data_IF_069307081525
#
_entry.id   IF_069307081525
#
_cell.length_a   1.000
_cell.length_b   1.000
_cell.length_c   1.000
_cell.angle_alpha   90.00
_cell.angle_beta   90.00
_cell.angle_gamma   90.00
#
_symmetry.space_group_name_H-M   'P 1'
#
loop_
_entity.id
_entity.type
_entity.pdbx_description
1 polymer ?
#
# COMPACT_ATOMS: atom_id res chain seq x y z
N UNK A 1 -30.40 -12.02 8.68
CA UNK A 1 -29.67 -11.23 10.26
C UNK A 1 -28.14 -11.44 9.79
N UNK A 2 -27.24 -10.51 10.05
CA UNK A 2 -25.80 -11.22 10.37
C UNK A 2 -24.92 -11.20 9.07
N UNK A 3 -24.20 -10.25 8.55
CA UNK A 3 -22.95 -10.04 9.22
C UNK A 3 -22.99 -8.34 8.88
N UNK A 4 -23.05 -7.69 10.07
CA UNK A 4 -22.28 -6.64 10.20
C UNK A 4 -20.96 -6.26 10.12
N UNK A 5 -19.75 -6.26 9.15
CA UNK A 5 -18.42 -5.90 9.37
C UNK A 5 -18.64 -4.95 10.33
N UNK A 6 -17.17 -5.14 11.18
CA UNK A 6 -17.42 -4.27 12.31
C UNK A 6 -16.49 -2.85 11.60
N UNK A 7 -17.18 -1.73 11.68
CA UNK A 7 -16.69 -0.11 11.21
C UNK A 7 -15.99 -0.04 12.25
N UNK A 8 -14.71 0.02 12.55
CA UNK A 8 -14.11 0.77 13.42
C UNK A 8 -13.59 2.24 12.30
N UNK A 9 -14.73 3.30 12.65
CA UNK A 9 -13.73 4.20 12.15
C UNK A 9 -12.89 4.68 13.50
N UNK A 10 -11.71 4.79 12.60
CA UNK A 10 -11.14 6.24 13.69
C UNK A 10 -11.48 6.93 13.26
N UNK A 11 -12.36 7.61 13.76
CA UNK A 11 -12.33 9.65 13.32
C UNK A 11 -11.38 10.61 14.54
N UNK A 12 -10.82 11.60 13.67
CA UNK A 12 -10.14 12.59 14.43
C UNK A 12 -9.56 12.20 15.93
N UNK A 13 -8.44 11.44 15.78
CA UNK A 13 -7.78 12.35 17.23
C UNK A 13 -7.71 11.44 18.19
N UNK A 14 -7.69 9.78 18.39
CA UNK A 14 -8.21 8.83 19.17
C UNK A 14 -6.96 8.00 18.71
N UNK A 15 -6.55 7.67 19.81
CA UNK A 15 -5.10 6.02 19.68
C UNK A 15 -6.15 5.09 19.29
N UNK A 16 -6.26 4.76 18.06
CA UNK A 16 -6.50 3.30 17.78
C UNK A 16 -5.71 1.95 18.26
N UNK A 17 -6.85 1.07 18.73
CA UNK A 17 -6.66 -0.16 19.70
C UNK A 17 -5.88 -0.97 18.65
N UNK A 18 -4.21 -1.73 18.71
CA UNK A 18 -3.49 -2.57 18.12
C UNK A 18 -4.34 -3.23 17.32
N UNK A 19 -4.88 -3.87 16.04
CA UNK A 19 -6.38 -4.78 15.54
C UNK A 19 -5.08 -5.84 14.90
N UNK A 20 -5.32 -7.19 15.48
CA UNK A 20 -4.79 -8.27 14.94
C UNK A 20 -6.09 -8.70 13.76
N UNK A 21 -6.03 -9.34 12.95
CA UNK A 21 -6.91 -10.16 12.02
C UNK A 21 -6.26 -11.33 11.07
N UNK A 22 -6.27 -12.40 11.47
CA UNK A 22 -6.40 -13.68 9.80
C UNK A 22 -7.41 -13.74 9.35
N UNK A 23 -7.99 -13.26 7.99
CA UNK A 23 -8.72 -13.26 6.92
C UNK A 23 -7.87 -13.80 5.60
N UNK A 24 -8.53 -14.90 5.11
CA UNK A 24 -7.79 -15.70 4.10
C UNK A 24 -6.31 -15.91 4.08
N UNK A 25 -5.97 -16.20 5.18
CA UNK A 25 -4.61 -16.69 5.06
C UNK A 25 -3.60 -15.45 5.22
N UNK A 26 -4.52 -14.24 5.57
CA UNK A 26 -3.33 -13.49 5.59
C UNK A 26 -3.69 -12.85 7.06
N UNK A 27 -2.22 -12.81 7.74
CA UNK A 27 -2.44 -11.98 9.18
C UNK A 27 -2.13 -10.49 8.87
N UNK A 28 -2.96 -9.73 9.65
CA UNK A 28 -2.79 -8.05 9.65
C UNK A 28 -2.71 -7.91 10.77
N UNK A 29 -1.67 -6.93 11.14
CA UNK A 29 -1.76 -6.14 12.18
C UNK A 29 -1.43 -4.90 12.08
N UNK A 30 -1.93 -3.75 12.77
CA UNK A 30 -2.50 -2.94 13.07
C UNK A 30 -1.68 -2.26 14.39
N UNK A 31 -0.80 -1.07 14.16
CA UNK A 31 -0.55 -0.61 15.32
C UNK A 31 -1.33 0.87 15.66
N UNK A 32 -1.01 1.61 16.47
CA UNK A 32 -1.09 2.78 17.21
C UNK A 32 -1.29 4.10 16.75
N UNK A 33 -1.46 5.04 17.17
CA UNK A 33 -0.73 6.54 16.80
C UNK A 33 0.65 6.83 17.50
N UNK A 34 0.89 6.05 18.51
CA UNK A 34 1.74 5.82 19.12
C UNK A 34 3.00 4.34 19.20
N UNK A 35 4.17 4.98 20.10
CA UNK A 35 5.31 3.77 19.42
C UNK A 35 5.02 2.50 19.93
N UNK A 36 4.68 1.30 18.85
CA UNK A 36 4.45 0.33 18.91
C UNK A 36 5.59 -0.66 19.13
N UNK A 37 5.46 -1.86 19.54
CA UNK A 37 6.49 -2.90 19.30
C UNK A 37 5.89 -4.36 19.28
N UNK A 38 5.94 -4.75 17.57
CA UNK A 38 5.35 -5.82 17.21
C UNK A 38 5.99 -6.39 16.86
N UNK A 39 6.10 -7.39 17.65
CA UNK A 39 7.28 -8.90 17.54
C UNK A 39 6.09 -9.82 16.83
N UNK A 40 6.09 -10.52 15.63
CA UNK A 40 5.81 -11.46 15.13
C UNK A 40 6.82 -12.94 15.24
N UNK A 41 6.21 -14.39 16.28
CA UNK A 41 7.15 -15.27 16.36
C UNK A 41 6.24 -15.87 16.12
N UNK A 42 7.23 -17.27 15.80
CA UNK A 42 6.69 -18.49 14.96
C UNK A 42 7.56 -19.36 16.25
N UNK A 43 6.83 -20.50 16.85
CA UNK A 43 7.50 -21.80 17.63
C UNK A 43 6.54 -22.96 17.01
N UNK A 44 7.24 -23.67 16.00
CA UNK A 44 6.46 -24.93 15.16
C UNK A 44 5.81 -24.24 14.71
N UNK A 45 4.14 -24.64 15.04
CA UNK A 45 3.34 -25.24 13.69
C UNK A 45 2.51 -23.12 14.96
N UNK A 46 2.72 -22.64 15.60
CA UNK A 46 2.09 -21.57 16.14
C UNK A 46 2.96 -20.43 15.99
N UNK A 47 1.85 -19.49 15.21
CA UNK A 47 2.58 -18.07 15.15
C UNK A 47 2.18 -17.01 15.99
N UNK A 48 2.66 -16.40 17.39
CA UNK A 48 2.32 -15.30 17.68
C UNK A 48 2.40 -13.95 17.91
N UNK A 49 1.76 -12.86 17.59
CA UNK A 49 1.53 -11.45 17.81
C UNK A 49 0.52 -11.26 18.73
N UNK A 50 0.87 -9.89 19.62
CA UNK A 50 0.07 -9.22 20.41
C UNK A 50 -0.77 -9.58 21.06
N UNK A 51 0.10 -10.92 22.02
CA UNK A 51 -0.94 -11.92 22.85
C UNK A 51 -1.80 -13.22 22.51
N UNK A 52 -1.66 -12.87 21.25
CA UNK A 52 -2.88 -13.43 19.75
C UNK A 52 -1.95 -14.85 19.55
N UNK A 53 -2.32 -16.11 19.28
CA UNK A 53 -2.09 -17.09 18.34
C UNK A 53 -2.71 -17.66 17.38
N UNK A 54 -1.93 -18.20 16.00
CA UNK A 54 -2.57 -19.26 14.98
C UNK A 54 -2.18 -19.70 14.51
N UNK A 55 -2.23 -21.11 13.76
CA UNK A 55 -1.44 -22.15 13.02
C UNK A 55 -0.58 -21.28 11.57
N UNK A 56 0.33 -21.71 11.95
CA UNK A 56 1.09 -21.62 10.98
C UNK A 56 0.70 -21.74 9.41
N UNK A 57 0.22 -22.93 9.83
CA UNK A 57 -0.37 -23.58 8.21
C UNK A 57 -1.24 -22.52 7.70
N UNK A 58 -2.27 -21.94 8.63
CA UNK A 58 -3.55 -21.05 8.08
C UNK A 58 -2.52 -19.45 7.68
N UNK A 59 -1.64 -19.25 8.06
CA UNK A 59 -1.17 -18.11 7.56
C UNK A 59 0.31 -17.72 6.26
N UNK A 60 -0.38 -17.55 5.44
CA UNK A 60 0.46 -17.57 4.15
C UNK A 60 0.73 -16.19 3.71
N UNK A 61 0.77 -15.13 4.30
CA UNK A 61 1.06 -13.78 4.19
C UNK A 61 1.46 -13.10 5.39
N UNK A 62 1.88 -11.99 5.85
CA UNK A 62 2.41 -11.16 6.92
C UNK A 62 2.25 -9.62 6.57
N UNK A 63 0.92 -8.94 7.25
CA UNK A 63 0.59 -7.36 6.68
C UNK A 63 1.07 -6.80 7.99
N UNK A 64 2.09 -6.04 8.25
CA UNK A 64 1.81 -4.52 9.12
C UNK A 64 2.08 -3.25 9.10
N UNK A 65 0.93 -2.72 9.45
CA UNK A 65 0.89 -1.20 9.48
C UNK A 65 1.26 -0.71 10.82
N UNK A 66 2.44 0.26 10.92
CA UNK A 66 2.68 0.14 12.45
C UNK A 66 2.11 1.69 12.55
N UNK A 67 2.13 2.67 12.50
CA UNK A 67 1.18 3.80 12.09
C UNK A 67 1.86 4.92 12.40
N UNK A 68 1.51 6.11 13.17
CA UNK A 68 2.92 7.14 13.98
C UNK A 68 3.40 6.26 15.22
N UNK A 69 4.31 7.10 15.26
CA UNK A 69 5.56 7.08 16.48
C UNK A 69 6.52 6.02 15.69
N UNK A 70 7.66 6.27 16.91
CA UNK A 70 8.70 5.40 16.80
C UNK A 70 9.18 4.02 16.83
N UNK A 71 8.38 3.46 15.94
CA UNK A 71 7.92 2.00 16.05
C UNK A 71 9.31 0.85 15.68
N UNK A 72 8.96 -0.15 16.52
CA UNK A 72 9.60 -1.47 16.56
C UNK A 72 8.77 -2.52 15.57
N UNK A 73 9.14 -2.77 14.52
CA UNK A 73 8.17 -4.28 13.56
C UNK A 73 9.31 -5.12 13.40
N UNK A 74 9.29 -6.33 13.90
CA UNK A 74 9.89 -7.41 13.78
C UNK A 74 9.34 -8.92 13.39
N UNK A 75 9.30 -9.38 12.29
CA UNK A 75 8.71 -10.77 11.64
C UNK A 75 10.03 -11.92 12.14
N UNK A 76 9.72 -12.70 12.56
CA UNK A 76 10.52 -13.75 12.99
C UNK A 76 10.02 -15.12 12.52
N UNK A 77 9.49 -15.06 11.33
CA UNK A 77 9.17 -16.25 10.65
C UNK A 77 9.60 -16.50 9.10
N UNK A 78 9.34 -17.55 8.67
CA UNK A 78 9.53 -17.77 6.97
C UNK A 78 8.77 -17.26 6.35
N UNK A 79 7.55 -16.26 6.56
CA UNK A 79 6.14 -16.35 6.14
C UNK A 79 7.25 -14.45 5.29
N UNK A 80 6.35 -14.78 4.29
CA UNK A 80 6.66 -13.49 3.16
C UNK A 80 5.67 -12.25 3.50
N UNK A 81 6.02 -11.31 4.12
CA UNK A 81 5.90 -9.94 5.09
C UNK A 81 5.61 -8.62 4.17
N UNK A 82 4.57 -7.93 4.40
CA UNK A 82 5.00 -6.30 4.35
C UNK A 82 5.06 -5.89 5.20
N UNK A 83 5.60 -4.86 5.49
CA UNK A 83 6.01 -3.82 6.94
C UNK A 83 6.19 -2.62 6.06
N UNK A 84 5.33 -2.12 6.68
CA UNK A 84 4.91 -0.17 6.89
C UNK A 84 5.16 0.08 8.00
N UNK A 85 6.01 0.59 8.25
CA UNK A 85 6.50 1.60 9.76
C UNK A 85 5.73 2.74 9.59
N UNK A 86 5.82 3.95 8.89
CA UNK A 86 5.03 4.93 8.63
C UNK A 86 5.27 6.18 9.08
N UNK A 87 5.17 6.66 9.88
CA UNK A 87 5.47 8.14 10.47
C UNK A 87 6.78 8.00 12.02
N UNK A 88 7.76 8.13 11.66
CA UNK A 88 8.48 7.87 13.03
C UNK A 88 10.14 7.75 12.70
N UNK A 89 10.73 7.34 13.61
CA UNK A 89 12.35 6.69 12.97
C UNK A 89 11.52 5.22 13.54
N UNK A 90 11.42 4.31 12.21
CA UNK A 90 10.85 2.74 12.74
C UNK A 90 12.07 2.37 12.04
N UNK A 91 11.82 1.34 13.02
CA UNK A 91 12.65 -0.38 12.91
C UNK A 91 11.71 -1.21 12.14
N UNK A 92 12.38 -1.56 11.48
CA UNK A 92 11.71 -2.72 10.30
C UNK A 92 12.68 -3.57 9.94
N UNK A 93 12.05 -4.94 10.87
CA UNK A 93 13.45 -6.11 10.68
C UNK A 93 12.17 -7.50 9.70
N UNK A 94 12.64 -7.58 8.41
CA UNK A 94 12.08 -9.14 8.23
C UNK A 94 12.51 -10.03 8.50
N UNK A 95 12.18 -11.69 8.16
CA UNK A 95 12.02 -12.94 8.37
C UNK A 95 13.15 -13.41 7.43
N UNK A 96 12.41 -14.57 7.06
CA UNK A 96 13.79 -15.44 5.94
C UNK A 96 12.86 -15.38 4.53
N UNK A 97 11.18 -14.55 4.36
CA UNK A 97 10.37 -14.70 3.77
C UNK A 97 10.91 -13.72 2.84
N UNK A 98 10.56 -13.43 1.52
CA UNK A 98 10.29 -12.48 0.83
C UNK A 98 9.69 -11.53 1.01
N UNK A 99 10.25 -10.50 1.52
CA UNK A 99 9.70 -9.12 2.26
C UNK A 99 9.71 -7.88 1.45
N UNK A 100 8.78 -7.79 1.90
CA UNK A 100 8.59 -6.00 1.53
C UNK A 100 8.29 -5.04 2.36
N UNK A 101 9.37 -3.97 2.66
CA UNK A 101 9.74 -2.90 4.04
C UNK A 101 9.56 -1.26 3.76
N UNK A 102 8.81 -0.95 4.10
CA UNK A 102 8.27 1.15 3.69
C UNK A 102 8.83 1.39 5.23
N UNK A 103 10.16 2.33 5.11
CA UNK A 103 10.16 2.83 6.68
C UNK A 103 9.23 4.02 6.56
N UNK A 104 9.29 4.49 5.66
CA UNK A 104 7.85 5.95 6.11
C UNK A 104 8.23 7.41 5.89
N UNK A 105 8.21 8.01 6.72
CA UNK A 105 8.56 9.42 7.30
C UNK A 105 9.38 9.37 8.50
N UNK A 106 10.89 9.58 8.32
CA UNK A 106 11.55 9.51 9.88
C UNK A 106 13.09 8.92 9.19
N UNK A 107 14.16 8.77 10.10
CA UNK A 107 15.17 8.00 9.79
C UNK A 107 15.39 6.58 10.34
N UNK A 108 14.69 5.77 9.18
CA UNK A 108 14.42 4.41 9.60
C UNK A 108 15.14 3.36 9.75
N UNK A 109 15.42 2.83 9.87
CA UNK A 109 15.86 0.99 10.20
C UNK A 109 15.53 0.16 9.63
N UNK A 110 16.11 -0.39 8.28
CA UNK A 110 15.25 -1.41 7.71
C UNK A 110 16.27 -2.72 7.21
N UNK A 111 15.99 -3.80 7.57
CA UNK A 111 16.61 -5.03 7.65
C UNK A 111 15.89 -5.92 7.04
N UNK A 112 16.29 -6.38 6.10
CA UNK A 112 15.56 -7.66 5.01
C UNK A 112 15.49 -8.83 5.36
N UNK A 113 16.73 -8.88 5.91
CA UNK A 113 17.65 -10.26 6.48
C UNK A 113 17.52 -11.15 5.19
N UNK A 114 17.73 -12.42 5.06
CA UNK A 114 17.08 -13.52 4.18
C UNK A 114 16.20 -13.64 3.53
N UNK A 115 15.99 -13.61 2.00
CA UNK A 115 15.20 -13.27 1.28
C UNK A 115 15.52 -12.68 -0.25
N UNK A 116 14.33 -12.36 -1.03
CA UNK A 116 14.54 -12.31 -2.01
C UNK A 116 13.54 -10.46 -1.65
N UNK A 117 14.44 -9.98 -1.68
CA UNK A 117 13.45 -8.39 -0.33
C UNK A 117 13.58 -7.63 -1.22
N UNK A 118 12.57 -6.23 -0.70
CA UNK A 118 12.55 -4.74 -1.18
C UNK A 118 12.16 -3.92 -0.24
N UNK A 119 13.17 -3.01 0.14
CA UNK A 119 13.52 -2.19 1.23
C UNK A 119 13.44 -0.80 0.47
N UNK A 120 12.46 -0.01 1.24
CA UNK A 120 11.97 1.11 0.95
C UNK A 120 12.23 2.08 1.75
N UNK A 121 13.30 3.13 2.36
CA UNK A 121 13.44 3.99 3.41
C UNK A 121 11.66 5.42 3.12
N UNK A 122 12.29 6.13 2.89
CA UNK A 122 11.03 6.48 2.31
C UNK A 122 11.27 7.98 3.39
N UNK A 123 10.99 9.33 3.51
CA UNK A 123 11.78 10.33 3.82
C UNK A 123 12.66 10.41 5.40
N UNK A 124 13.55 11.05 4.70
CA UNK A 124 14.59 11.05 5.95
C UNK A 124 16.16 10.14 5.43
N UNK A 125 16.77 10.08 6.43
CA UNK A 125 18.15 9.61 6.12
C UNK A 125 18.05 7.86 6.39
N UNK A 126 17.55 7.34 6.00
CA UNK A 126 17.32 5.76 6.32
C UNK A 126 18.39 4.71 6.41
N UNK A 127 18.31 4.00 6.95
CA UNK A 127 19.83 2.61 7.11
C UNK A 127 18.63 1.52 6.51
N UNK A 128 18.63 1.11 5.03
CA UNK A 128 18.58 -0.24 4.66
C UNK A 128 20.12 -1.21 4.72
N UNK A 129 19.44 -2.21 5.06
CA UNK A 129 20.58 -3.33 5.48
C UNK A 129 20.06 -4.90 4.65
N UNK A 130 20.72 -5.49 4.07
CA UNK A 130 20.28 -7.02 3.67
C UNK A 130 21.43 -7.54 3.23
N UNK A 131 21.34 -9.16 4.18
CA UNK A 131 21.85 -10.12 3.94
C UNK A 131 22.42 -10.82 2.54
N UNK A 132 21.46 -11.13 2.17
CA UNK A 132 21.51 -11.97 0.99
C UNK A 132 20.20 -11.65 0.31
N UNK A 133 20.57 -12.21 -1.29
CA UNK A 133 19.51 -11.87 -2.19
C UNK A 133 19.76 -10.95 -3.32
N UNK A 134 18.70 -11.20 -4.75
CA UNK A 134 18.89 -10.23 -6.00
C UNK A 134 17.70 -8.95 -5.30
N UNK A 135 18.44 -8.57 -4.47
CA UNK A 135 17.62 -7.31 -3.62
C UNK A 135 17.43 -6.23 -4.13
N UNK A 136 16.15 -4.93 -3.76
CA UNK A 136 16.50 -4.14 -4.04
C UNK A 136 16.35 -2.85 -3.03
N UNK A 137 17.13 -2.42 -2.85
CA UNK A 137 17.44 -1.43 -1.67
C UNK A 137 17.10 0.16 -2.33
N UNK A 138 16.53 1.01 -1.54
CA UNK A 138 16.10 1.96 -2.12
C UNK A 138 15.93 3.32 -0.57
N UNK A 139 17.32 3.99 -0.50
CA UNK A 139 17.40 4.54 0.89
C UNK A 139 16.99 6.07 0.78
N UNK A 140 15.66 6.18 0.26
CA UNK A 140 15.10 7.74 0.80
C UNK A 140 14.19 8.35 -0.70
N UNK A 141 13.60 9.61 -0.31
CA UNK A 141 12.17 10.06 -0.78
C UNK A 141 12.30 10.64 -2.40
N UNK A 142 11.34 10.76 -2.61
CA UNK A 142 10.65 9.75 -3.07
C UNK A 142 10.80 8.28 -3.04
N UNK A 143 10.42 7.42 -2.60
CA UNK A 143 10.66 5.95 -4.08
C UNK A 143 10.90 6.48 -5.63
N UNK A 144 11.91 6.35 -6.16
CA UNK A 144 12.53 7.03 -7.53
C UNK A 144 11.74 7.19 -8.20
N UNK A 145 10.73 8.62 -8.27
CA UNK A 145 9.82 8.87 -9.20
C UNK A 145 9.70 7.84 -10.38
N UNK A 146 8.54 7.04 -9.40
CA UNK A 146 8.27 5.99 -11.16
C UNK A 146 7.73 6.70 -12.48
N UNK A 147 8.03 6.76 -13.51
CA UNK A 147 7.73 6.96 -14.90
C UNK A 147 6.89 6.33 -15.32
N UNK A 148 5.81 6.89 -16.07
CA UNK A 148 4.49 5.85 -16.53
C UNK A 148 4.84 5.10 -18.30
N UNK A 149 4.59 3.85 -18.12
CA UNK A 149 4.73 3.57 -19.42
C UNK A 149 4.44 3.95 -20.11
N UNK A 150 3.88 3.66 -21.47
CA UNK A 150 2.93 3.76 -22.64
C UNK A 150 1.80 3.69 -22.67
N UNK A 151 1.56 2.28 -21.88
CA UNK A 151 -0.14 1.71 -21.09
C UNK A 151 -0.70 3.18 -19.96
N UNK A 152 0.19 2.83 -19.49
CA UNK A 152 -0.35 4.11 -18.10
C UNK A 152 -0.27 5.59 -18.57
N UNK A 153 0.76 5.78 -19.26
CA UNK A 153 0.38 7.01 -20.19
C UNK A 153 -1.09 7.13 -20.71
N UNK A 154 -1.13 6.80 -21.73
CA UNK A 154 -2.68 6.32 -22.20
C UNK A 154 -3.63 6.73 -21.52
N UNK A 155 -3.47 5.89 -20.37
CA UNK A 155 -4.95 5.92 -18.94
C UNK A 155 -4.62 7.89 -18.94
N UNK A 156 -3.51 8.35 -18.68
CA UNK A 156 -3.64 9.35 -18.02
C UNK A 156 -3.95 10.77 -19.31
N UNK A 157 -4.03 10.49 -20.81
CA UNK A 157 -4.43 10.69 -21.78
C UNK A 157 -5.62 11.23 -21.79
N UNK A 158 -6.27 10.01 -22.03
CA UNK A 158 -7.94 9.57 -21.09
C UNK A 158 -8.59 10.50 -20.74
N UNK A 159 -7.87 10.10 -19.01
CA UNK A 159 -8.62 10.73 -17.98
C UNK A 159 -8.52 12.37 -17.98
N UNK A 160 -7.11 13.44 -19.04
CA UNK A 160 -7.71 14.39 -19.14
C UNK A 160 -8.36 14.40 -20.23
N UNK A 161 -8.32 13.85 -21.40
CA UNK A 161 -9.55 14.29 -22.31
C UNK A 161 -10.91 14.07 -21.97
N UNK A 162 -11.23 13.34 -20.76
CA UNK A 162 -12.77 13.74 -20.14
C UNK A 162 -12.33 14.67 -19.37
N UNK A 163 -11.25 15.35 -18.35
CA UNK A 163 -11.63 16.69 -17.67
C UNK A 163 -11.97 17.54 -18.51
N UNK A 164 -10.91 17.79 -19.68
CA UNK A 164 -11.24 18.45 -20.55
C UNK A 164 -12.75 18.81 -21.23
N UNK A 165 -13.33 17.71 -21.28
CA UNK A 165 -15.04 17.72 -21.86
C UNK A 165 -16.02 18.20 -21.05
N UNK A 166 -15.58 18.07 -19.46
CA UNK A 166 -16.07 18.48 -18.41
C UNK A 166 -15.93 19.88 -18.54
N UNK A 167 -14.83 20.70 -19.02
CA UNK A 167 -14.38 22.10 -18.70
C UNK A 167 -13.21 22.13 -17.33
N UNK A 168 -12.64 21.41 -16.95
CA UNK A 168 -11.39 21.25 -15.83
C UNK A 168 -10.17 21.30 -16.40
N UNK A 169 -9.27 22.19 -15.60
CA UNK A 169 -7.82 21.52 -15.84
C UNK A 169 -7.33 20.38 -15.75
N UNK A 170 -6.27 20.17 -16.87
CA UNK A 170 -5.60 18.92 -16.59
C UNK A 170 -4.65 18.50 -15.47
N UNK A 171 -4.77 17.16 -15.11
CA UNK A 171 -4.04 16.91 -14.02
C UNK A 171 -2.87 16.33 -14.18
N UNK A 172 -1.98 17.01 -13.86
CA UNK A 172 0.54 16.57 -13.91
C UNK A 172 0.32 15.27 -13.21
N UNK A 173 1.66 15.15 -14.29
CA UNK A 173 1.72 13.48 -13.60
C UNK A 173 2.69 13.53 -12.34
N UNK A 174 2.42 12.52 -11.29
CA UNK A 174 2.82 12.88 -10.08
C UNK A 174 3.50 11.73 -10.39
N UNK A 175 5.42 11.51 -10.55
CA UNK A 175 6.25 10.61 -10.02
C UNK A 175 6.24 9.49 -8.59
N UNK A 176 5.39 10.55 -7.51
CA UNK A 176 5.16 10.27 -6.08
C UNK A 176 3.65 9.61 -6.16
N UNK A 177 3.22 10.51 -6.65
CA UNK A 177 1.79 9.26 -7.14
C UNK A 177 1.70 7.83 -8.12
N UNK A 178 2.92 8.07 -8.92
CA UNK A 178 2.67 6.77 -10.12
C UNK A 178 3.44 5.57 -8.98
N UNK A 179 4.48 6.37 -7.85
CA UNK A 179 4.90 5.02 -7.16
C UNK A 179 4.03 4.34 -6.16
N UNK A 180 3.45 5.28 -5.74
CA UNK A 180 2.30 5.00 -4.31
C UNK A 180 1.43 3.78 -4.96
N UNK A 181 1.05 4.30 -6.23
CA UNK A 181 -0.24 3.64 -7.38
C UNK A 181 0.73 2.71 -7.43
N UNK A 182 1.69 1.93 -7.96
CA UNK A 182 2.71 0.86 -8.21
C UNK A 182 2.93 -0.18 -6.87
N UNK A 183 3.47 0.39 -6.10
CA UNK A 183 2.78 -0.36 -4.46
C UNK A 183 1.37 -1.01 -4.41
N UNK A 184 0.61 -0.25 -4.60
CA UNK A 184 -1.25 -0.95 -4.45
C UNK A 184 -1.22 -2.03 -5.57
N UNK A 185 -0.86 -2.11 -6.83
CA UNK A 185 -0.93 -2.98 -8.17
C UNK A 185 0.43 -3.99 -7.80
N UNK A 186 1.45 -3.53 -7.08
CA UNK A 186 1.83 -4.59 -6.76
C UNK A 186 1.45 -5.04 -5.11
N UNK A 187 0.26 -4.81 -4.81
CA UNK A 187 -0.07 -6.10 -3.30
C UNK A 187 -1.54 -6.36 -4.17
N UNK A 188 -1.86 -5.92 -4.72
CA UNK A 188 -2.88 -6.36 -5.68
C UNK A 188 -2.83 -7.47 -6.57
N UNK A 189 -2.11 -7.33 -7.04
CA UNK A 189 -1.30 -8.24 -8.22
C UNK A 189 -0.55 -9.85 -7.19
N UNK A 190 0.04 -9.69 -6.13
CA UNK A 190 0.51 -10.44 -5.16
C UNK A 190 -0.66 -11.50 -4.56
N UNK A 191 -1.33 -10.94 -3.97
CA UNK A 191 -2.65 -11.29 -3.41
C UNK A 191 -3.08 -12.11 -4.57
N UNK A 192 -4.11 -11.19 -5.29
CA UNK A 192 -4.56 -12.01 -6.90
C UNK A 192 -4.03 -13.48 -7.40
N UNK A 193 -2.78 -13.78 -7.00
CA UNK A 193 -1.74 -15.16 -7.57
C UNK A 193 -2.16 -15.75 -6.38
N UNK A 194 -2.32 -15.40 -4.91
CA UNK A 194 -2.58 -15.90 -3.79
C UNK A 194 -3.68 -16.49 -3.22
N UNK A 195 -4.85 -15.36 -4.07
CA UNK A 195 -6.30 -16.08 -3.72
C UNK A 195 -6.96 -15.74 -4.64
N UNK A 196 -6.93 -15.18 -5.67
CA UNK A 196 -7.51 -14.98 -6.63
C UNK A 196 -8.00 -13.24 -6.91
N UNK A 197 -8.35 -13.05 -8.05
CA UNK A 197 -8.25 -11.31 -8.30
C UNK A 197 -9.29 -10.40 -7.31
N UNK A 198 -10.64 -11.30 -7.30
CA UNK A 198 -10.99 -10.59 -6.60
C UNK A 198 -10.45 -10.27 -4.95
N UNK A 199 -10.26 -11.46 -4.30
CA UNK A 199 -9.56 -10.56 -3.17
C UNK A 199 -8.24 -10.15 -3.37
N UNK A 200 -7.75 -9.89 -4.52
CA UNK A 200 -6.89 -8.96 -4.67
C UNK A 200 -7.80 -7.04 -5.15
N UNK A 201 -8.42 -7.20 -5.71
CA UNK A 201 -9.61 -5.78 -5.67
C UNK A 201 -9.52 -5.02 -4.84
N UNK A 202 -8.96 -4.18 -3.51
CA UNK A 202 -9.38 -4.10 -2.71
C UNK A 202 -8.90 -2.64 -2.48
N UNK A 203 -9.62 -1.56 -1.91
CA UNK A 203 -8.41 -0.25 -1.69
C UNK A 203 -7.76 -0.69 -0.49
N UNK A 204 -8.06 -1.25 0.50
CA UNK A 204 -7.42 -1.80 2.04
C UNK A 204 -6.91 -3.43 1.35
N UNK A 205 -6.10 -4.23 2.69
CA UNK A 205 -6.03 -5.24 2.22
C UNK A 205 -6.75 -5.81 3.08
N UNK A 206 -7.37 -7.03 2.70
CA UNK A 206 -8.07 -8.00 3.50
C UNK A 206 -8.64 -7.41 4.97
N UNK A 207 -9.74 -6.40 4.80
CA UNK A 207 -10.40 -6.43 5.92
C UNK A 207 -9.98 -4.99 7.33
N UNK A 208 -8.52 -4.75 6.73
CA UNK A 208 -8.27 -3.22 7.51
C UNK A 208 -9.20 -2.14 7.55
N UNK A 209 -9.16 -1.55 8.41
CA UNK A 209 -9.96 -0.41 8.86
C UNK A 209 -9.69 0.71 8.68
N UNK A 210 -8.32 0.77 8.14
CA UNK A 210 -7.41 2.52 7.58
C UNK A 210 -7.16 2.35 5.83
N UNK A 211 -7.05 3.57 5.37
CA UNK A 211 -6.94 3.13 3.87
C UNK A 211 -5.43 3.15 3.99
N UNK A 212 -4.48 1.86 3.31
CA UNK A 212 -3.33 1.57 2.68
C UNK A 212 -3.08 2.62 1.96
N UNK A 213 -4.08 3.43 1.58
CA UNK A 213 -3.87 4.30 0.97
C UNK A 213 -3.09 5.46 1.42
N UNK A 214 -2.96 6.10 2.63
CA UNK A 214 -1.97 7.25 3.31
C UNK A 214 -1.00 6.57 3.30
N UNK A 215 -0.58 5.54 4.16
CA UNK A 215 0.55 4.14 4.63
C UNK A 215 1.70 4.56 2.96
N UNK A 216 0.55 3.98 2.52
CA UNK A 216 1.61 4.05 0.90
C UNK A 216 1.92 5.58 -0.24
N UNK A 217 0.98 6.63 -0.08
CA UNK A 217 1.08 8.14 -0.35
C UNK A 217 2.24 8.68 0.53
N UNK A 218 2.04 7.91 2.12
CA UNK A 218 3.35 8.69 3.24
C UNK A 218 4.54 8.04 2.21
N UNK A 219 5.02 6.65 2.25
CA UNK A 219 5.75 5.76 1.64
C UNK A 219 5.88 6.59 -0.25
N UNK A 220 5.35 7.49 -0.58
CA UNK A 220 5.64 8.05 -1.74
C UNK A 220 6.16 9.33 -1.19
N UNK A 221 5.69 9.70 -0.01
CA UNK A 221 6.55 11.23 0.27
C UNK A 221 5.60 12.22 0.31
N UNK A 222 4.32 11.73 -0.27
CA UNK A 222 2.96 12.66 0.53
C UNK A 222 3.00 12.86 1.79
N UNK A 223 2.89 13.94 2.46
CA UNK A 223 2.40 14.31 3.93
C UNK A 223 1.37 14.33 4.37
N UNK A 224 0.37 13.12 4.60
CA UNK A 224 -0.97 12.85 4.47
C UNK A 224 -1.57 13.33 6.01
N UNK A 225 -0.70 13.64 6.98
CA UNK A 225 -0.67 13.80 8.18
C UNK A 225 -1.08 15.15 8.54
N UNK A 226 0.09 16.15 8.35
CA UNK A 226 -0.28 17.22 8.60
C UNK A 226 -0.88 18.32 7.87
N UNK A 227 -1.26 18.04 6.59
CA UNK A 227 -1.77 18.85 5.71
C UNK A 227 -3.34 18.45 4.77
N UNK A 228 -4.66 18.82 5.73
CA UNK A 228 -5.70 18.90 4.61
C UNK A 228 -5.71 18.56 3.08
N UNK A 229 -5.16 17.01 2.85
CA UNK A 229 -4.71 16.80 1.66
C UNK A 229 -5.92 16.25 1.14
N UNK A 230 -6.25 16.62 -0.43
CA UNK A 230 -7.75 15.61 -0.88
C UNK A 230 -6.99 14.84 -1.75
N UNK A 231 -7.20 13.54 -1.33
CA UNK A 231 -6.88 12.31 -2.16
C UNK A 231 -7.58 11.44 -3.03
N UNK A 232 -7.56 10.47 -4.06
CA UNK A 232 -8.51 9.95 -4.07
C UNK A 232 -8.19 8.45 -5.33
N UNK A 233 -8.31 7.72 -4.69
CA UNK A 233 -8.19 6.35 -5.92
C UNK A 233 -8.76 5.69 -6.75
N UNK A 234 -8.69 5.32 -7.54
CA UNK A 234 -9.61 4.49 -8.68
C UNK A 234 -8.89 3.30 -8.41
N UNK A 235 -9.36 1.79 -8.55
CA UNK A 235 -8.96 0.58 -9.30
C UNK A 235 -9.78 -0.17 -9.97
N UNK A 236 -8.74 -1.43 -10.64
CA UNK A 236 -9.73 -2.23 -11.53
C UNK A 236 -8.74 -2.97 -11.88
N UNK A 237 -9.68 -4.32 -12.16
CA UNK A 237 -9.06 -5.24 -12.71
C UNK A 237 -9.59 -6.09 -14.27
N UNK A 238 -8.95 -6.47 -14.50
CA UNK A 238 -9.41 -7.56 -15.88
C UNK A 238 -9.36 -7.29 -17.53
N UNK A 239 -9.29 -5.52 -17.53
CA UNK A 239 -9.32 -4.94 -19.00
C UNK A 239 -8.30 -4.97 -19.48
N UNK A 240 -8.51 -5.28 -20.77
CA UNK A 240 -7.38 -5.33 -21.77
C UNK A 240 -6.71 -3.94 -22.20
N UNK A 241 -7.15 -2.92 -22.01
CA UNK A 241 -6.84 -1.69 -22.61
C UNK A 241 -7.28 -0.63 -21.75
N UNK A 242 -6.60 0.77 -22.73
CA UNK A 242 -6.58 1.93 -21.32
C UNK A 242 -8.32 2.25 -21.22
N UNK A 243 -8.73 2.36 -22.95
CA UNK A 243 -10.05 3.22 -23.11
C UNK A 243 -11.05 2.27 -22.56
N UNK A 244 -11.24 0.38 -22.60
CA UNK A 244 -11.95 -0.34 -21.81
C UNK A 244 -12.25 -0.32 -20.20
N UNK A 245 -10.87 0.24 -19.77
CA UNK A 245 -10.84 0.63 -18.49
C UNK A 245 -11.20 1.90 -17.59
N UNK A 246 -11.08 2.60 -19.09
CA UNK A 246 -11.59 4.74 -18.64
C UNK A 246 -12.75 4.55 -19.04
N UNK A 247 -13.85 3.60 -20.11
CA UNK A 247 -15.38 3.40 -19.84
C UNK A 247 -15.71 3.00 -18.42
N UNK A 248 -14.93 1.95 -18.16
CA UNK A 248 -15.21 1.67 -17.03
C UNK A 248 -15.73 2.66 -15.74
N UNK A 249 -14.48 3.31 -15.49
CA UNK A 249 -14.63 3.79 -14.37
C UNK A 249 -15.58 5.22 -15.12
N UNK A 250 -15.40 5.65 -16.24
CA UNK A 250 -16.73 7.02 -16.40
C UNK A 250 -17.72 6.66 -15.66
N UNK A 251 -18.30 5.06 -16.07
CA UNK A 251 -19.98 4.72 -15.92
C UNK A 251 -20.05 4.20 -14.19
N UNK A 252 -18.61 4.20 -13.42
CA UNK A 252 -19.09 4.17 -12.00
C UNK A 252 -19.04 5.33 -11.41
N UNK A 253 -20.09 5.67 -10.77
CA UNK A 253 -20.52 7.14 -10.21
C UNK A 253 -18.98 7.57 -9.03
N UNK A 254 -18.38 6.94 -8.41
CA UNK A 254 -17.51 6.95 -7.64
C UNK A 254 -16.54 7.33 -7.98
N UNK A 255 -16.16 6.14 -8.86
CA UNK A 255 -14.94 6.71 -10.00
C UNK A 255 -14.78 7.55 -10.80
N UNK A 256 -15.79 8.03 -11.76
CA UNK A 256 -15.74 9.17 -12.35
C UNK A 256 -15.89 10.56 -11.36
N UNK A 257 -16.13 10.38 -10.16
CA UNK A 257 -16.17 11.69 -9.03
C UNK A 257 -14.76 11.92 -8.87
N UNK A 258 -14.26 10.61 -8.83
CA UNK A 258 -12.69 11.13 -8.56
C UNK A 258 -11.92 12.10 -9.62
N UNK A 259 -11.93 11.56 -10.95
CA UNK A 259 -11.80 11.48 -12.37
C UNK A 259 -11.77 13.22 -12.61
N UNK A 260 -13.09 13.60 -12.19
CA UNK A 260 -13.55 14.67 -12.19
C UNK A 260 -14.04 15.88 -11.58
N UNK A 261 -12.90 15.28 -10.03
CA UNK A 261 -13.13 15.99 -8.96
C UNK A 261 -11.74 17.60 -9.26
N UNK A 262 -12.21 18.40 -8.95
CA UNK A 262 -11.81 19.82 -9.18
C UNK A 262 -10.75 20.12 -8.28
N UNK A 263 -11.16 19.20 -7.29
CA UNK A 263 -9.64 19.85 -6.26
C UNK A 263 -8.46 19.22 -6.33
N UNK A 264 -8.21 18.14 -7.19
CA UNK A 264 -6.72 17.20 -7.72
C UNK A 264 -6.55 18.11 -8.82
N UNK A 265 -4.89 17.85 -8.70
CA UNK A 265 -4.02 18.69 -9.35
C UNK A 265 -3.23 17.79 -10.04
N UNK A 266 -2.72 16.96 -9.51
CA UNK A 266 -1.97 15.20 -9.96
C UNK A 266 -2.62 13.83 -9.89
N UNK A 267 -1.81 13.13 -10.43
CA UNK A 267 -2.28 12.45 -10.61
C UNK A 267 -1.27 11.20 -10.63
N UNK A 268 -1.11 10.01 -10.68
CA UNK A 268 -0.24 8.71 -10.91
C UNK A 268 -1.34 7.45 -11.23
N UNK A 269 -0.42 6.94 -11.83
CA UNK A 269 -1.10 5.44 -12.80
C UNK A 269 -0.09 4.24 -12.75
N UNK A 270 -0.36 3.65 -12.35
CA UNK A 270 0.32 2.06 -12.11
C UNK A 270 -0.64 1.12 -12.71
N UNK A 271 0.06 0.13 -13.61
CA UNK A 271 -0.63 -0.77 -14.28
C UNK A 271 0.49 -2.22 -14.27
N UNK A 272 -0.34 -3.70 -13.53
CA UNK A 272 0.71 -4.82 -13.60
C UNK A 272 0.00 -5.98 -13.46
N UNK A 273 0.82 -6.75 -14.13
CA UNK A 273 0.03 -7.83 -14.58
C UNK A 273 0.12 -9.38 -13.56
N UNK A 274 -1.05 -9.67 -12.65
CA UNK A 274 -1.11 -10.82 -12.42
C UNK A 274 -0.16 -11.75 -12.87
N UNK A 275 -0.11 -13.14 -12.27
CA UNK A 275 1.08 -14.56 -12.85
C UNK A 275 0.23 -14.98 -14.46
N UNK A 276 -1.59 -14.79 -13.77
CA UNK A 276 -2.15 -15.51 -15.00
C UNK A 276 -2.35 -14.10 -16.40
N UNK A 277 -1.97 -13.14 -15.80
CA UNK A 277 -1.74 -12.22 -17.10
C UNK A 277 -2.66 -11.03 -16.78
N UNK A 278 -3.47 -11.26 -15.84
CA UNK A 278 -4.78 -10.47 -16.22
C UNK A 278 -3.93 -8.87 -15.50
N UNK A 279 -4.32 -7.97 -15.58
CA UNK A 279 -3.65 -6.50 -15.64
C UNK A 279 -4.93 -6.12 -14.47
N UNK A 280 -4.07 -5.58 -13.61
CA UNK A 280 -4.43 -4.99 -12.63
C UNK A 280 -4.14 -3.06 -12.45
N UNK A 281 -5.29 -1.90 -12.11
CA UNK A 281 -5.22 -0.34 -12.44
C UNK A 281 -4.89 -0.09 -10.73
N UNK A 282 -4.44 0.58 -10.75
CA UNK A 282 -4.56 1.97 -9.65
C UNK A 282 -4.50 3.30 -10.31
N UNK A 283 -5.26 4.15 -9.98
CA UNK A 283 -4.92 5.16 -9.92
C UNK A 283 -4.96 6.17 -8.72
N UNK A 284 -4.51 6.97 -8.40
CA UNK A 284 -3.61 7.76 -7.63
C UNK A 284 -3.66 9.35 -7.38
N UNK A 285 -5.28 10.03 -7.16
CA UNK A 285 -5.12 11.82 -7.38
C UNK A 285 -4.80 12.12 -6.07
N UNK A 286 -4.26 13.27 -6.39
CA UNK A 286 -3.66 14.31 -5.31
C UNK A 286 -3.44 15.70 -5.67
N UNK A 287 -3.51 16.88 -4.82
CA UNK A 287 -3.09 18.24 -5.01
C UNK A 287 -1.84 18.29 -4.76
N UNK A 288 -1.04 18.84 -5.23
CA UNK A 288 0.25 19.59 -4.90
C UNK A 288 -0.04 21.11 -3.56
N UNK A 289 0.14 20.90 -2.86
CA UNK A 289 0.44 21.86 -1.81
C UNK A 289 1.78 22.59 -1.38
#
# INVERSE_FOLDING_TARGET
MGVSQLHLECLEGRECPATVNLFNGILTVLGTDSADSIIISQSGNTISVAGQSFSATQVRRIVVSAGQGDDLVRNNTAIAATLYGGIGNDRLIGGSGRDVLFGGQGNDYLNGRQGVDRLIGGSGNDQLVDTLGGDVLNQGSPAPNRGNTSFEAEIIRLVNQERARAGLAPLTVSGRLNQAAYLHTLDMTAISNLYGPDAGHQHTLFGTTRPQLFDRLDAAGYDTWTRSFAFGENIAYGYSSPTEVMAAWMASPGHRANILNPNFTEIGVSVLADAAGRLFFTQNFGRLV
#
